data_IF_430071630638
#
_entry.id   IF_430071630638
#
_cell.length_a   1.000
_cell.length_b   1.000
_cell.length_c   1.000
_cell.angle_alpha   90.00
_cell.angle_beta   90.00
_cell.angle_gamma   90.00
#
_symmetry.space_group_name_H-M   'P 1'
#
loop_
_entity.id
_entity.type
_entity.pdbx_description
1 polymer ?
#
# COMPACT_ATOMS: atom_id res chain seq x y z
N UNK A 1 7.17 -21.23 -11.19
CA UNK A 1 6.41 -21.87 -10.72
C UNK A 1 6.65 -21.08 -8.59
N UNK A 2 7.86 -20.86 -8.05
CA UNK A 2 8.15 -20.04 -7.21
C UNK A 2 7.66 -18.15 -7.26
N UNK A 3 7.80 -17.73 -8.76
CA UNK A 3 7.68 -16.69 -8.69
C UNK A 3 6.39 -16.76 -9.23
N UNK A 4 5.24 -17.22 -9.81
CA UNK A 4 3.75 -17.45 -9.74
C UNK A 4 3.11 -17.46 -8.19
N UNK A 5 3.53 -18.09 -7.41
CA UNK A 5 3.10 -17.96 -5.82
C UNK A 5 3.48 -16.99 -5.42
N UNK A 6 4.89 -16.33 -5.62
CA UNK A 6 5.02 -14.85 -4.54
C UNK A 6 4.63 -13.87 -5.73
N UNK A 7 4.35 -13.62 -6.53
CA UNK A 7 3.47 -12.85 -7.34
C UNK A 7 1.98 -12.63 -6.75
N UNK A 8 1.43 -14.17 -6.68
CA UNK A 8 -0.05 -14.36 -5.85
C UNK A 8 -0.55 -14.08 -4.48
N UNK A 9 0.27 -14.53 -3.92
CA UNK A 9 0.38 -14.92 -2.47
C UNK A 9 0.86 -13.27 -1.90
N UNK A 10 1.63 -12.74 -2.34
CA UNK A 10 2.58 -11.66 -1.70
C UNK A 10 2.29 -10.39 -2.22
N UNK A 11 2.47 -10.04 -4.07
CA UNK A 11 2.22 -8.58 -4.37
C UNK A 11 0.24 -8.55 -4.84
N UNK A 12 0.24 -9.72 -5.01
CA UNK A 12 -1.50 -9.50 -5.35
C UNK A 12 -2.21 -9.54 -4.52
N UNK A 13 -2.16 -10.88 -3.25
CA UNK A 13 -3.07 -11.17 -1.90
C UNK A 13 -2.71 -10.29 -1.09
N UNK A 14 -1.46 -9.77 -0.68
CA UNK A 14 -1.19 -8.47 0.40
C UNK A 14 -1.05 -6.87 0.07
N UNK A 15 -0.34 -6.83 -0.48
CA UNK A 15 0.06 -5.36 -0.91
C UNK A 15 -1.01 -4.91 -2.22
N UNK A 16 -1.34 -5.55 -2.98
CA UNK A 16 -2.02 -4.97 -3.67
C UNK A 16 -3.67 -5.04 -3.38
N UNK A 17 -4.02 -5.86 -3.15
CA UNK A 17 -5.52 -6.01 -1.97
C UNK A 17 -5.87 -4.96 -0.94
N UNK A 18 -4.81 -4.77 0.07
CA UNK A 18 -4.81 -3.82 0.82
C UNK A 18 -4.70 -2.29 -0.14
N UNK A 19 -4.41 -1.89 -1.06
CA UNK A 19 -3.92 -1.15 -1.58
C UNK A 19 -5.36 -0.40 -2.15
N UNK A 20 -5.83 -1.75 -3.11
CA UNK A 20 -7.15 -1.73 -3.68
C UNK A 20 -8.59 -1.63 -2.57
N UNK A 21 -8.56 -2.28 -2.00
CA UNK A 21 -9.64 -2.11 -0.71
C UNK A 21 -9.95 -0.86 -0.54
N UNK A 22 -8.53 0.05 0.40
CA UNK A 22 -8.82 1.35 0.84
C UNK A 22 -8.79 2.60 -0.22
N UNK A 23 -8.02 1.93 -1.49
CA UNK A 23 -8.54 2.95 -2.26
C UNK A 23 -10.02 3.21 -2.83
N UNK A 24 -10.72 2.09 -3.16
CA UNK A 24 -11.89 1.88 -3.41
C UNK A 24 -12.96 2.01 -2.88
N UNK A 25 -12.56 1.72 -1.40
CA UNK A 25 -13.58 2.30 -0.15
C UNK A 25 -13.55 3.77 -0.20
N UNK A 26 -12.40 4.17 0.18
CA UNK A 26 -12.21 5.96 0.25
C UNK A 26 -12.85 6.26 -1.02
N UNK A 27 -12.44 6.40 -2.30
CA UNK A 27 -13.09 6.81 -3.06
C UNK A 27 -14.68 6.49 -3.71
N UNK A 28 -15.36 6.24 -3.08
CA UNK A 28 -16.79 5.40 -3.32
C UNK A 28 -17.67 6.21 -1.93
N UNK A 29 -16.86 6.14 -1.17
CA UNK A 29 -17.27 6.92 0.44
C UNK A 29 -17.21 8.17 1.11
N UNK A 30 -16.08 8.78 0.42
CA UNK A 30 -15.71 10.24 1.01
C UNK A 30 -15.24 10.73 -0.45
N UNK A 31 -16.04 11.43 -1.33
CA UNK A 31 -15.71 12.20 -2.30
C UNK A 31 -15.15 12.33 -3.14
N UNK A 32 -14.24 11.19 -3.83
CA UNK A 32 -13.02 10.79 -4.14
C UNK A 32 -11.75 11.35 -3.61
N UNK A 33 -11.96 11.47 -2.17
CA UNK A 33 -10.62 12.40 -1.77
C UNK A 33 -10.11 11.48 -0.24
N UNK A 34 -8.84 12.00 0.04
CA UNK A 34 -8.59 11.58 1.87
C UNK A 34 -9.62 12.36 2.57
N UNK A 35 -9.81 11.15 3.65
CA UNK A 35 -10.99 11.80 4.27
C UNK A 35 -9.94 12.79 5.94
N UNK A 36 -10.94 13.67 6.38
CA UNK A 36 -10.66 14.39 7.47
C UNK A 36 -10.84 12.71 8.60
N UNK A 37 -9.40 12.71 9.35
CA UNK A 37 -9.20 12.16 10.12
C UNK A 37 -10.51 12.69 11.91
N UNK A 38 -10.86 11.85 12.35
CA UNK A 38 -11.03 11.89 14.06
C UNK A 38 -9.73 12.04 14.83
N UNK A 39 -10.12 12.15 15.95
CA UNK A 39 -9.08 11.31 16.93
C UNK A 39 -8.85 10.15 16.93
N UNK A 40 -7.36 9.89 17.26
CA UNK A 40 -6.69 8.75 16.89
C UNK A 40 -7.07 7.98 18.24
N UNK A 41 -7.10 6.78 18.24
CA UNK A 41 -6.98 5.53 19.12
C UNK A 41 -5.71 4.84 19.64
N UNK A 42 -5.47 4.14 20.33
CA UNK A 42 -4.22 3.59 20.56
C UNK A 42 -3.62 2.35 19.66
N UNK A 43 -4.75 1.94 19.03
CA UNK A 43 -4.61 1.06 17.68
C UNK A 43 -3.89 1.66 16.34
N UNK A 44 -4.68 3.16 16.35
CA UNK A 44 -4.18 4.38 15.31
C UNK A 44 -2.68 4.80 15.26
N UNK A 45 -1.81 5.07 16.77
CA UNK A 45 -1.09 5.80 16.99
C UNK A 45 0.08 4.66 17.07
N UNK A 46 -0.58 2.97 17.27
CA UNK A 46 0.65 2.12 16.91
C UNK A 46 0.48 1.99 16.05
N UNK A 47 -0.15 1.41 14.73
CA UNK A 47 0.19 1.83 13.50
C UNK A 47 0.90 2.67 12.75
N UNK A 48 0.88 4.11 13.08
CA UNK A 48 1.21 5.12 12.83
C UNK A 48 2.82 5.33 13.25
N UNK A 49 3.31 4.88 14.71
CA UNK A 49 4.18 4.78 15.04
C UNK A 49 5.51 3.85 14.36
N UNK A 50 4.55 2.56 13.72
CA UNK A 50 5.42 1.56 12.80
C UNK A 50 5.97 2.00 11.54
N UNK A 51 4.84 2.78 11.11
CA UNK A 51 5.32 3.42 9.71
C UNK A 51 6.58 4.12 9.65
N UNK A 52 6.71 4.95 11.08
CA UNK A 52 8.02 5.37 10.68
C UNK A 52 9.50 4.58 11.14
N UNK A 53 8.93 3.22 11.98
CA UNK A 53 10.28 2.26 11.73
C UNK A 53 10.49 1.59 11.09
N UNK A 54 9.30 1.80 10.23
CA UNK A 54 9.76 0.42 9.30
C UNK A 54 10.32 1.70 8.23
N UNK A 55 10.25 2.78 8.20
CA UNK A 55 10.62 3.66 7.35
C UNK A 55 12.50 3.78 7.14
N UNK A 56 12.67 4.30 8.28
CA UNK A 56 13.92 4.18 8.83
C UNK A 56 15.10 2.72 8.48
N UNK A 57 14.39 1.59 9.04
CA UNK A 57 14.60 0.11 8.72
C UNK A 57 14.93 0.31 7.61
N UNK A 58 13.92 0.27 6.50
CA UNK A 58 14.11 -0.14 5.15
C UNK A 58 15.02 0.83 4.40
N UNK A 59 15.81 2.39 5.03
CA UNK A 59 16.53 3.39 4.54
C UNK A 59 17.84 2.60 5.12
N UNK A 60 17.95 2.30 5.99
CA UNK A 60 19.39 1.38 6.25
C UNK A 60 19.52 0.28 5.53
N UNK A 61 18.74 -0.47 5.32
CA UNK A 61 19.15 -1.80 4.78
C UNK A 61 19.17 -1.76 3.46
N UNK A 62 18.58 -0.27 2.77
CA UNK A 62 18.87 -0.18 1.14
C UNK A 62 20.03 0.13 1.21
N UNK A 63 20.70 1.13 2.55
CA UNK A 63 22.14 1.47 2.57
C UNK A 63 23.06 0.68 2.57
N UNK A 64 23.06 -0.08 3.07
CA UNK A 64 23.55 -1.58 3.19
C UNK A 64 23.33 -2.19 2.27
N UNK A 65 23.18 -2.33 1.11
CA UNK A 65 22.81 -3.40 0.15
C UNK A 65 21.70 -4.62 1.09
N UNK A 66 20.89 -4.84 1.83
CA UNK A 66 20.07 -5.53 2.35
C UNK A 66 18.77 -5.98 1.67
N UNK A 67 18.85 -5.56 0.35
CA UNK A 67 17.79 -5.65 -0.47
C UNK A 67 16.44 -6.63 -0.46
N UNK A 68 16.58 -7.76 0.17
CA UNK A 68 15.64 -8.63 0.56
C UNK A 68 15.14 -8.71 2.04
N UNK A 69 15.95 -7.78 3.00
CA UNK A 69 15.40 -7.38 4.48
C UNK A 69 14.47 -6.48 4.16
N UNK A 70 14.99 -5.19 3.65
CA UNK A 70 13.88 -4.03 2.82
C UNK A 70 12.97 -4.07 2.84
N UNK A 71 12.77 -5.38 1.58
CA UNK A 71 11.38 -5.63 1.02
C UNK A 71 10.41 -6.58 1.64
N UNK A 72 11.31 -6.91 2.56
CA UNK A 72 10.56 -8.04 3.84
C UNK A 72 9.36 -6.84 4.23
N UNK A 73 10.52 -6.38 4.81
CA UNK A 73 10.09 -4.95 6.20
C UNK A 73 9.05 -4.20 5.43
N UNK A 74 8.97 -3.78 4.01
CA UNK A 74 7.81 -3.28 3.80
C UNK A 74 6.40 -4.20 3.75
N UNK A 75 6.70 -5.22 3.28
CA UNK A 75 5.72 -6.63 3.25
C UNK A 75 5.18 -6.73 4.44
N UNK A 76 6.17 -6.46 5.46
CA UNK A 76 5.38 -7.10 7.08
C UNK A 76 4.64 -5.72 7.09
N UNK A 77 5.04 -4.61 7.16
CA UNK A 77 3.72 -3.26 7.23
C UNK A 77 2.62 -3.54 6.51
N UNK A 78 2.80 -4.00 5.06
CA UNK A 78 1.54 -4.12 4.73
C UNK A 78 0.97 -5.51 4.88
N UNK A 79 1.21 -6.40 5.59
CA UNK A 79 0.42 -6.89 6.32
C UNK A 79 -0.55 -6.42 7.71
N UNK A 80 0.24 -5.37 8.34
CA UNK A 80 -0.14 -4.77 9.45
C UNK A 80 -0.83 -4.06 9.17
N UNK A 81 -1.13 -3.19 8.04
CA UNK A 81 -2.39 -2.37 7.35
C UNK A 81 -3.14 -3.37 7.48
N UNK A 82 -3.57 -4.44 7.24
CA UNK A 82 -4.43 -5.49 6.91
C UNK A 82 -5.08 -5.74 7.79
N UNK A 83 -4.06 -6.44 8.61
CA UNK A 83 -4.79 -7.04 10.45
C UNK A 83 -5.67 -5.35 10.75
N UNK A 84 -4.91 -4.71 10.93
CA UNK A 84 -5.85 -3.00 11.64
C UNK A 84 -6.76 -3.07 10.67
N UNK A 85 -7.03 -3.06 9.13
CA UNK A 85 -8.16 -3.25 8.82
C UNK A 85 -9.47 -4.13 9.27
N UNK A 86 -8.73 -5.23 9.14
CA UNK A 86 -9.57 -6.38 10.00
C UNK A 86 -10.11 -5.92 11.02
N UNK A 87 -9.47 -5.61 12.20
CA UNK A 87 -9.65 -5.17 13.52
C UNK A 87 -10.80 -4.03 13.48
N UNK A 88 -10.49 -2.49 12.70
CA UNK A 88 -11.42 -1.71 12.56
C UNK A 88 -12.57 -2.06 11.93
N UNK A 89 -12.22 -2.63 10.99
CA UNK A 89 -13.75 -3.18 10.10
C UNK A 89 -14.52 -2.02 9.01
N UNK A 90 -13.43 -0.69 8.26
CA UNK A 90 -14.08 0.36 8.15
C UNK A 90 -15.60 -0.23 7.54
N UNK A 91 -15.47 -1.09 6.81
CA UNK A 91 -16.75 -1.47 6.08
C UNK A 91 -17.89 -1.79 6.43
N UNK A 92 -17.50 -1.96 7.96
CA UNK A 92 -19.35 -1.81 8.37
C UNK A 92 -19.29 -1.15 9.30
N UNK A 93 -18.59 -0.27 10.07
CA UNK A 93 -18.31 0.87 10.72
C UNK A 93 -18.84 2.44 10.32
N UNK A 94 -18.47 2.09 8.76
CA UNK A 94 -19.03 3.50 8.13
C UNK A 94 -20.73 3.50 8.18
N UNK A 95 -21.55 2.96 8.47
CA UNK A 95 -22.87 2.45 8.24
C UNK A 95 -23.34 3.30 10.15
N UNK A 96 -22.58 3.02 10.91
CA UNK A 96 -22.80 3.40 11.87
C UNK A 96 -21.84 4.74 12.72
N UNK A 97 -20.78 4.71 12.32
CA UNK A 97 -20.03 5.89 12.62
C UNK A 97 -19.10 6.55 11.44
N UNK A 98 -19.15 7.22 10.64
CA UNK A 98 -18.53 7.94 9.27
C UNK A 98 -17.12 8.13 9.48
N UNK A 99 -17.41 8.84 10.98
CA UNK A 99 -16.07 9.44 11.47
C UNK A 99 -14.96 8.32 11.53
N UNK A 100 -15.49 7.80 12.32
CA UNK A 100 -14.07 6.77 12.59
C UNK A 100 -13.77 5.53 11.13
N UNK A 101 -14.57 5.67 10.88
CA UNK A 101 -14.18 4.71 9.24
C UNK A 101 -13.25 5.66 8.14
N UNK A 102 -13.48 6.82 8.80
CA UNK A 102 -12.75 7.85 8.12
C UNK A 102 -11.55 8.02 8.60
N UNK A 103 -11.36 8.18 9.84
CA UNK A 103 -9.88 8.24 10.89
C UNK A 103 -9.20 6.79 10.47
N UNK A 104 -9.37 5.45 10.36
CA UNK A 104 -9.29 4.54 10.03
C UNK A 104 -8.63 4.46 8.64
N UNK A 105 -9.21 4.87 7.61
CA UNK A 105 -9.31 4.80 6.26
C UNK A 105 -7.61 5.15 5.98
N UNK A 106 -8.46 6.60 7.04
CA UNK A 106 -6.57 8.03 6.69
C UNK A 106 -5.73 7.55 7.12
N UNK A 107 -5.23 6.39 8.23
CA UNK A 107 -4.54 5.57 8.88
C UNK A 107 -3.87 5.02 7.64
N UNK A 108 -4.73 3.90 7.45
CA UNK A 108 -4.26 3.18 6.02
C UNK A 108 -4.00 3.69 5.10
N UNK A 109 -4.29 4.70 4.56
CA UNK A 109 -3.54 5.59 3.07
C UNK A 109 -2.78 5.83 3.37
N UNK A 110 -2.08 6.22 4.94
CA UNK A 110 -1.02 7.06 5.32
C UNK A 110 0.44 5.91 5.39
N UNK A 111 -0.08 4.72 5.51
CA UNK A 111 0.84 3.62 5.29
C UNK A 111 0.92 3.08 3.96
N UNK A 112 -0.15 3.22 2.90
CA UNK A 112 0.29 3.10 1.67
C UNK A 112 0.76 3.56 0.97
N UNK A 113 0.81 4.83 1.17
CA UNK A 113 1.66 6.42 0.79
C UNK A 113 3.13 6.20 0.80
N UNK A 114 3.54 5.57 2.36
CA UNK A 114 4.50 5.38 2.93
C UNK A 114 5.14 4.09 2.22
N UNK A 115 4.49 3.26 2.08
CA UNK A 115 4.87 2.19 0.84
C UNK A 115 5.01 1.97 -0.40
N UNK A 116 4.11 3.41 -0.94
CA UNK A 116 4.80 3.83 -2.55
C UNK A 116 6.25 3.80 -2.46
N UNK A 117 6.47 4.94 -1.43
CA UNK A 117 7.96 5.36 -1.40
C UNK A 117 8.78 3.97 -1.06
N UNK A 118 8.84 2.65 -0.60
CA UNK A 118 9.62 2.14 -0.17
C UNK A 118 9.79 1.21 -0.83
N UNK A 119 8.81 1.17 -1.74
CA UNK A 119 8.60 -0.29 -2.98
C UNK A 119 9.26 0.48 -4.10
N UNK A 120 9.30 1.54 -4.28
CA UNK A 120 9.69 2.16 -5.42
C UNK A 120 11.21 1.68 -5.89
N UNK A 121 12.30 1.50 -5.03
CA UNK A 121 13.60 0.78 -5.50
C UNK A 121 13.12 -0.54 -6.05
N UNK A 122 12.45 -1.21 -5.65
CA UNK A 122 12.03 -2.51 -6.15
C UNK A 122 10.81 -2.92 -7.21
N UNK A 123 9.76 -2.15 -7.13
CA UNK A 123 8.59 -1.64 -8.21
C UNK A 123 8.38 -0.48 -8.55
N UNK A 124 9.06 -0.16 -9.34
CA UNK A 124 9.43 1.46 -9.95
C UNK A 124 8.08 2.35 -10.82
N UNK A 125 7.41 0.89 -11.26
CA UNK A 125 5.90 1.05 -12.13
C UNK A 125 5.15 1.35 -11.38
N UNK A 126 4.72 0.04 -10.19
CA UNK A 126 3.61 0.37 -9.54
C UNK A 126 3.56 1.17 -8.93
N UNK A 127 4.70 1.62 -8.45
CA UNK A 127 4.88 2.28 -7.08
C UNK A 127 4.63 3.99 -7.89
N UNK A 128 4.97 4.24 -9.22
CA UNK A 128 4.35 4.93 -10.01
C UNK A 128 2.79 5.10 -9.91
N UNK A 129 2.68 4.57 -10.31
CA UNK A 129 0.97 4.07 -10.52
C UNK A 129 -0.09 4.44 -8.79
N UNK A 130 0.51 3.82 -8.25
CA UNK A 130 0.36 3.90 -6.78
C UNK A 130 0.29 5.52 -6.53
N UNK A 131 1.43 6.39 -6.66
CA UNK A 131 1.39 7.75 -6.82
C UNK A 131 -0.04 8.88 -7.60
N UNK A 132 0.12 8.53 -8.49
CA UNK A 132 -0.92 9.10 -9.17
C UNK A 132 -2.55 8.73 -8.79
N UNK A 133 -2.62 7.56 -8.12
CA UNK A 133 -3.74 6.95 -7.34
C UNK A 133 -4.10 7.68 -6.03
N UNK A 134 -3.34 8.05 -5.88
CA UNK A 134 -3.07 9.07 -4.08
C UNK A 134 -3.17 10.20 -4.43
N UNK A 135 -3.45 10.85 -6.40
CA UNK A 135 -3.57 11.99 -5.91
C UNK A 135 -2.47 13.24 -6.33
N UNK A 136 -0.78 12.63 -6.34
CA UNK A 136 0.20 12.94 -6.51
C UNK A 136 0.14 13.29 -8.26
N UNK A 137 1.29 14.44 -8.73
CA UNK A 137 1.71 14.80 -9.60
C UNK A 137 2.93 14.74 -9.86
N UNK A 138 3.70 14.64 -11.34
CA UNK A 138 4.92 14.38 -11.47
C UNK A 138 5.28 12.86 -10.89
N UNK A 139 6.77 12.52 -10.85
CA UNK A 139 7.23 11.42 -10.56
C UNK A 139 7.32 11.02 -9.46
N UNK A 140 7.38 9.93 -8.90
CA UNK A 140 7.99 9.79 -7.19
C UNK A 140 9.38 10.08 -7.21
N UNK A 141 10.29 9.53 -7.88
CA UNK A 141 11.52 10.25 -7.81
C UNK A 141 11.78 11.60 -7.32
N UNK A 142 10.79 12.50 -7.87
CA UNK A 142 10.50 13.91 -7.94
C UNK A 142 10.52 14.35 -6.05
N UNK A 143 9.76 13.77 -5.70
CA UNK A 143 9.82 13.85 -4.32
C UNK A 143 10.68 13.29 -3.32
N UNK A 144 12.13 13.11 -3.45
CA UNK A 144 12.52 11.83 -2.80
C UNK A 144 12.82 11.11 -2.18
N UNK A 145 13.30 10.46 -1.38
CA UNK A 145 13.18 9.47 -0.16
C UNK A 145 12.97 10.13 0.91
N UNK A 146 11.76 10.21 1.30
CA UNK A 146 11.14 10.82 2.27
C UNK A 146 9.46 10.42 2.59
N UNK A 147 9.20 10.67 4.12
CA UNK A 147 7.71 10.08 4.18
C UNK A 147 6.95 11.38 3.64
N UNK A 148 5.76 11.26 3.17
CA UNK A 148 5.10 12.49 2.94
C UNK A 148 3.97 12.15 3.80
N UNK A 149 3.48 13.32 3.79
CA UNK A 149 1.68 13.53 4.50
C UNK A 149 0.80 13.62 3.32
N UNK A 150 -0.27 12.77 3.31
CA UNK A 150 -1.70 12.59 2.57
C UNK A 150 -2.75 14.15 3.35
N UNK A 151 -2.54 15.05 2.72
CA UNK A 151 -3.43 15.84 3.27
C UNK A 151 -5.27 15.83 3.07
N UNK A 152 -5.64 16.00 4.02
CA UNK A 152 -7.30 15.71 3.62
C UNK A 152 -7.75 16.44 2.94
N UNK A 153 -8.84 16.14 1.99
CA UNK A 153 -9.23 16.50 1.12
C UNK A 153 -8.53 16.11 -0.36
N UNK A 154 -7.36 16.15 -0.04
CA UNK A 154 -6.58 15.67 -1.09
C UNK A 154 -7.03 14.60 -2.50
N UNK A 155 -7.50 14.98 -3.74
CA UNK A 155 -8.35 14.00 -4.68
C UNK A 155 -7.48 12.94 -5.38
N UNK A 156 -8.18 11.69 -4.65
CA UNK A 156 -7.50 10.76 -5.33
C UNK A 156 -8.44 10.24 -6.43
N UNK A 157 -7.39 9.53 -7.16
CA UNK A 157 -7.91 8.90 -8.90
C UNK A 157 -8.39 8.23 -8.73
N UNK A 158 -9.82 7.72 -9.53
CA UNK A 158 -10.27 6.31 -9.90
C UNK A 158 -8.94 4.91 -9.71
N UNK A 159 -9.36 4.07 -8.67
CA UNK A 159 -8.54 3.21 -8.54
C UNK A 159 -8.73 1.96 -9.16
N UNK A 160 -7.78 1.84 -9.95
CA UNK A 160 -7.48 0.03 -11.25
C UNK A 160 -6.46 -1.07 -10.24
N UNK A 161 -6.55 -2.63 -10.48
CA UNK A 161 -5.75 -3.13 -9.73
C UNK A 161 -3.99 -3.05 -10.25
N UNK A 162 -3.46 -3.10 -9.17
CA UNK A 162 -1.70 -2.22 -9.04
C UNK A 162 -1.39 -3.70 -10.02
N UNK A 163 -1.76 -5.11 -9.57
CA UNK A 163 -1.11 -6.07 -9.86
C UNK A 163 -1.85 -7.30 -10.36
N UNK A 164 -1.85 -8.03 -11.53
CA UNK A 164 -2.62 -9.15 -12.41
C UNK A 164 -2.00 -10.11 -11.79
N UNK A 165 -2.75 -11.50 -11.57
CA UNK A 165 -3.00 -12.60 -10.83
C UNK A 165 -2.43 -13.55 -11.94
N UNK A 166 -0.96 -13.80 -11.94
CA UNK A 166 -0.31 -14.96 -12.87
C UNK A 166 -1.00 -15.88 -13.08
N UNK A 167 -1.79 -16.80 -14.20
CA UNK A 167 -2.36 -17.83 -14.46
C UNK A 167 -1.12 -19.28 -14.46
N UNK A 168 -1.54 -20.37 -13.99
CA UNK A 168 -0.08 -21.22 -13.46
C UNK A 168 0.55 -21.91 -15.55
N UNK A 169 -0.51 -21.32 -16.11
CA UNK A 169 -0.11 -21.49 -17.47
C UNK A 169 0.59 -20.56 -18.06
N UNK A 170 1.35 -19.35 -17.75
CA UNK A 170 2.37 -18.38 -17.87
C UNK A 170 3.37 -19.27 -17.57
N UNK A 171 3.44 -20.00 -16.83
CA UNK A 171 5.03 -21.12 -16.37
C UNK A 171 5.39 -22.01 -17.76
N UNK A 172 4.26 -22.49 -18.04
CA UNK A 172 4.62 -23.09 -18.99
C UNK A 172 4.62 -22.64 -20.12
N UNK A 173 3.96 -21.44 -20.68
CA UNK A 173 4.13 -20.31 -21.75
C UNK A 173 5.62 -20.01 -21.54
N UNK A 174 6.57 -19.46 -20.73
CA UNK A 174 7.24 -19.10 -20.65
C UNK A 174 8.44 -20.14 -20.32
N UNK A 175 8.32 -20.98 -19.90
CA UNK A 175 9.52 -22.08 -20.09
C UNK A 175 9.49 -22.72 -21.18
N UNK A 176 8.21 -22.54 -22.16
CA UNK A 176 9.08 -23.05 -23.87
C UNK A 176 9.58 -22.06 -24.05
N UNK A 177 9.31 -20.87 -23.98
CA UNK A 177 10.03 -19.46 -24.49
C UNK A 177 11.50 -19.54 -24.17
N UNK A 178 12.03 -19.97 -22.73
CA UNK A 178 13.48 -20.37 -22.56
C UNK A 178 14.61 -21.34 -23.39
N UNK A 179 13.61 -21.92 -24.48
CA UNK A 179 14.70 -23.04 -24.78
C UNK A 179 15.09 -23.82 -23.25
N UNK A 180 14.92 -25.55 -23.80
CA UNK A 180 16.06 -26.18 -22.74
C UNK A 180 17.80 -26.29 -22.79
#
# INVERSE_FOLDING_TARGET
>A
REYVRRNNDELVATYGNLVQRVLTMTYRNFECAVPEPGDFDSVDIALLDKIEEAFRHVDNMLAACRFREAIRTAMTLAGDANRYLEEKAPWRIIKQDRQKAATSLYVALSVIDTLKMMMYPFLPFSSQKLHEYLGYSGKVEDQGWKMTNLEPGQILKAPAPLFTKLDDSVVEEETSRLGK
#
